data_IF_997850282596
#
_entry.id   IF_997850282596
#
_cell.length_a   1.000
_cell.length_b   1.000
_cell.length_c   1.000
_cell.angle_alpha   90.00
_cell.angle_beta   90.00
_cell.angle_gamma   90.00
#
_symmetry.space_group_name_H-M   'P 1'
#
loop_
_entity.id
_entity.type
_entity.pdbx_description
1 polymer ?
#
# COMPACT_ATOMS: atom_id res chain seq x y z
N UNK A 1 10.08 34.85 45.19
CA UNK A 1 10.36 35.88 45.46
C UNK A 1 10.92 36.54 45.57
N UNK A 2 10.86 38.21 45.18
CA UNK A 2 11.57 39.57 45.69
C UNK A 2 13.13 39.54 45.21
N UNK A 3 13.55 40.60 43.85
CA UNK A 3 12.94 41.68 43.62
C UNK A 3 13.75 42.41 42.41
N UNK A 4 12.65 42.81 41.09
CA UNK A 4 12.96 43.77 40.59
C UNK A 4 14.04 44.62 40.36
N UNK A 5 14.81 45.36 39.52
CA UNK A 5 15.43 46.37 39.76
C UNK A 5 15.73 46.66 38.10
N UNK A 6 14.98 47.56 38.07
CA UNK A 6 14.49 48.71 36.72
C UNK A 6 15.75 49.64 37.04
N UNK A 7 16.74 49.72 35.62
CA UNK A 7 17.24 50.98 35.80
C UNK A 7 17.40 51.11 34.15
N UNK A 8 16.72 52.35 34.09
CA UNK A 8 16.47 53.03 32.93
C UNK A 8 17.44 53.87 32.51
N UNK A 9 18.20 53.78 31.06
CA UNK A 9 19.05 55.34 31.12
C UNK A 9 19.00 55.13 29.31
N UNK A 10 18.07 56.27 29.10
CA UNK A 10 18.02 57.07 27.75
C UNK A 10 19.68 57.52 27.36
N UNK A 11 20.01 57.65 26.09
CA UNK A 11 20.02 58.36 24.91
C UNK A 11 20.86 58.28 23.97
N UNK A 12 20.84 57.82 22.43
CA UNK A 12 20.70 58.73 21.12
C UNK A 12 19.71 58.24 19.96
N UNK A 13 19.17 58.75 19.65
CA UNK A 13 18.51 58.70 18.32
C UNK A 13 19.30 58.93 17.03
N UNK A 14 20.01 58.50 15.80
CA UNK A 14 20.04 58.90 14.73
C UNK A 14 18.66 58.50 14.00
N UNK A 15 18.37 59.29 13.58
CA UNK A 15 17.54 58.98 12.06
C UNK A 15 18.42 59.09 11.02
N UNK A 16 18.28 58.32 10.13
CA UNK A 16 17.93 58.60 8.78
C UNK A 16 17.52 57.28 8.06
N UNK A 17 16.08 57.45 7.89
CA UNK A 17 15.46 58.07 6.60
C UNK A 17 16.01 57.43 4.95
N UNK A 18 15.17 56.33 5.09
CA UNK A 18 14.54 56.52 3.73
C UNK A 18 13.47 55.10 3.48
N UNK A 19 12.19 55.20 3.20
CA UNK A 19 11.34 54.38 3.45
C UNK A 19 11.49 53.40 1.18
N UNK A 20 11.20 52.03 1.12
CA UNK A 20 9.77 51.25 0.90
C UNK A 20 10.26 49.93 1.54
N UNK A 21 9.12 49.95 1.84
CA UNK A 21 7.82 48.65 2.08
C UNK A 21 8.07 47.43 0.81
N UNK A 22 8.40 46.41 1.54
CA UNK A 22 7.07 45.90 2.66
C UNK A 22 8.39 44.25 2.69
N UNK A 23 8.39 44.21 4.16
CA UNK A 23 8.76 42.66 4.74
C UNK A 23 9.40 41.39 3.89
N UNK A 24 10.34 41.29 4.37
CA UNK A 24 11.23 39.70 4.40
C UNK A 24 10.23 39.01 5.48
N UNK A 25 9.91 38.11 4.88
CA UNK A 25 9.65 36.82 5.74
C UNK A 25 10.69 35.70 4.89
N UNK A 26 11.55 35.78 5.97
CA UNK A 26 12.92 34.17 5.57
C UNK A 26 11.48 33.11 5.79
N UNK A 27 11.61 32.53 4.46
CA UNK A 27 10.80 31.32 4.38
C UNK A 27 12.54 30.51 3.27
N UNK A 28 13.03 29.78 3.96
CA UNK A 28 13.74 28.37 3.40
C UNK A 28 12.81 27.68 2.46
N UNK A 29 12.18 28.27 1.18
CA UNK A 29 12.47 27.57 0.17
C UNK A 29 13.58 27.25 -0.45
N UNK A 30 13.89 25.64 0.32
CA UNK A 30 14.17 24.56 -0.56
C UNK A 30 13.61 24.36 -1.68
N UNK A 31 13.30 25.26 -2.27
CA UNK A 31 13.30 24.39 -4.08
C UNK A 31 13.20 23.30 -4.35
N UNK A 32 12.65 22.50 -3.76
CA UNK A 32 12.61 20.85 -3.69
C UNK A 32 12.75 20.79 -5.41
N UNK A 33 13.93 20.40 -5.98
CA UNK A 33 14.22 19.94 -6.81
C UNK A 33 12.78 18.92 -7.12
N UNK A 34 11.91 19.18 -7.65
CA UNK A 34 11.24 18.17 -8.17
C UNK A 34 11.96 17.58 -9.76
N UNK A 35 12.76 16.60 -9.07
CA UNK A 35 13.06 15.46 -9.79
C UNK A 35 11.83 14.99 -10.57
N UNK A 36 10.71 14.93 -11.53
CA UNK A 36 9.47 13.98 -11.81
C UNK A 36 10.24 12.99 -11.59
N UNK A 37 9.94 12.14 -10.50
CA UNK A 37 10.59 10.59 -10.09
C UNK A 37 9.76 9.78 -11.04
N UNK A 38 10.44 9.26 -11.71
CA UNK A 38 10.02 8.43 -13.22
C UNK A 38 9.66 7.10 -12.54
N UNK A 39 8.29 7.01 -12.63
CA UNK A 39 7.25 6.04 -12.49
C UNK A 39 7.64 4.82 -13.39
N UNK A 40 8.05 3.65 -12.70
CA UNK A 40 8.89 2.62 -13.13
C UNK A 40 7.40 2.03 -13.18
N UNK A 41 7.13 0.97 -14.56
CA UNK A 41 6.31 0.69 -14.48
C UNK A 41 6.47 -0.80 -14.41
N UNK A 42 6.11 -2.28 -13.59
CA UNK A 42 6.37 -3.25 -13.53
C UNK A 42 5.24 -4.29 -13.64
N UNK A 43 5.38 -5.41 -14.13
CA UNK A 43 4.41 -6.24 -14.69
C UNK A 43 4.09 -7.12 -13.26
N UNK A 44 2.93 -7.39 -12.90
CA UNK A 44 2.50 -7.73 -11.82
C UNK A 44 3.23 -9.37 -11.82
N UNK A 45 3.61 -10.30 -12.73
CA UNK A 45 4.17 -11.98 -12.87
C UNK A 45 5.08 -11.46 -12.44
N UNK A 46 6.48 -10.22 -12.73
CA UNK A 46 7.87 -10.24 -11.62
C UNK A 46 8.03 -9.62 -10.59
N UNK A 47 7.08 -9.11 -9.82
CA UNK A 47 6.78 -8.09 -9.09
C UNK A 47 7.78 -8.22 -8.01
N UNK A 48 7.72 -9.96 -7.32
CA UNK A 48 8.28 -10.58 -6.24
C UNK A 48 9.56 -10.43 -6.66
N UNK A 49 10.42 -10.74 -8.01
CA UNK A 49 11.69 -10.74 -8.27
C UNK A 49 12.10 -9.14 -8.83
N UNK A 50 11.31 -8.70 -8.43
CA UNK A 50 12.09 -6.98 -8.47
C UNK A 50 11.93 -6.21 -7.44
N UNK A 51 10.54 -6.10 -6.68
CA UNK A 51 10.65 -5.70 -5.85
C UNK A 51 11.23 -4.70 -4.79
N UNK A 52 12.46 -5.67 -4.29
CA UNK A 52 13.78 -5.53 -3.82
C UNK A 52 14.13 -4.34 -4.14
N UNK A 53 14.47 -3.72 -5.53
CA UNK A 53 15.08 -2.79 -6.05
C UNK A 53 14.24 -1.63 -6.02
N UNK A 54 12.91 -1.78 -5.71
CA UNK A 54 11.91 -0.58 -5.71
C UNK A 54 11.40 -0.11 -4.36
N UNK A 55 12.04 -0.78 -3.63
CA UNK A 55 11.54 -0.51 -1.65
C UNK A 55 11.67 0.89 -1.80
N UNK A 56 10.27 1.71 -1.04
CA UNK A 56 10.34 3.31 -1.22
C UNK A 56 10.24 4.41 -2.10
N UNK A 57 10.35 3.13 -3.29
CA UNK A 57 10.17 3.97 -4.95
C UNK A 57 8.51 4.29 -5.44
N UNK A 58 8.24 4.80 -6.11
CA UNK A 58 6.49 4.95 -6.62
C UNK A 58 6.69 3.73 -8.14
N UNK A 59 5.94 3.40 -8.32
CA UNK A 59 5.74 2.24 -9.67
C UNK A 59 4.49 2.34 -10.33
N UNK A 60 4.29 1.71 -11.52
CA UNK A 60 3.16 1.20 -11.74
C UNK A 60 2.71 -0.02 -11.68
N UNK A 61 1.85 -0.58 -11.98
CA UNK A 61 1.68 -2.11 -11.75
C UNK A 61 -0.21 -1.95 -12.44
N UNK A 62 -0.41 -2.83 -13.54
CA UNK A 62 -1.90 -3.16 -13.94
C UNK A 62 -2.34 -4.66 -13.89
N UNK A 63 -3.03 -5.04 -13.93
CA UNK A 63 -3.30 -6.25 -13.27
C UNK A 63 -4.83 -6.49 -12.90
N UNK A 64 -5.54 -7.53 -12.37
CA UNK A 64 -6.55 -7.97 -11.96
C UNK A 64 -7.06 -7.98 -10.92
N UNK A 65 -8.12 -7.40 -10.07
CA UNK A 65 -8.45 -7.41 -8.56
C UNK A 65 -9.01 -8.86 -8.36
N UNK A 66 -8.31 -9.54 -8.07
CA UNK A 66 -8.34 -10.49 -7.20
C UNK A 66 -9.34 -10.95 -5.42
N UNK A 67 -9.43 -9.94 -5.25
CA UNK A 67 -9.79 -9.86 -3.67
C UNK A 67 -10.41 -8.59 -3.17
N UNK A 68 -10.73 -7.86 -2.39
CA UNK A 68 -11.19 -7.04 -1.78
C UNK A 68 -11.67 -7.42 -0.16
N UNK A 69 -10.80 -7.00 0.61
CA UNK A 69 -11.03 -7.12 1.97
C UNK A 69 -12.01 -6.53 2.73
N UNK A 70 -12.84 -7.36 3.05
CA UNK A 70 -14.25 -7.01 3.27
C UNK A 70 -14.34 -6.04 4.99
N UNK A 71 -13.58 -6.35 5.52
CA UNK A 71 -13.29 -5.93 6.75
C UNK A 71 -12.57 -3.73 6.49
N UNK A 72 -13.53 -3.27 5.63
CA UNK A 72 -13.33 -1.83 5.49
C UNK A 72 -13.15 -1.57 3.98
N UNK A 73 -12.63 -2.91 3.28
CA UNK A 73 -11.52 -2.26 2.04
C UNK A 73 -10.17 -1.97 2.41
N UNK A 74 -9.42 -2.02 2.97
CA UNK A 74 -8.23 -1.68 3.77
C UNK A 74 -7.21 -2.84 2.86
N UNK A 75 -7.23 -3.40 2.25
CA UNK A 75 -6.68 -4.29 1.52
C UNK A 75 -7.47 -4.73 0.32
N UNK A 76 -6.25 -4.52 -0.95
CA UNK A 76 -6.87 -5.45 -2.41
C UNK A 76 -5.77 -5.68 -2.60
N UNK A 77 -6.07 -7.37 -3.81
CA UNK A 77 -5.09 -8.37 -4.24
C UNK A 77 -5.00 -8.03 -5.79
N UNK A 78 -4.08 -7.68 -6.23
CA UNK A 78 -3.85 -7.66 -7.80
C UNK A 78 -3.29 -8.77 -7.99
N UNK A 79 -3.52 -10.03 -9.04
CA UNK A 79 -3.05 -10.79 -9.49
C UNK A 79 -3.19 -10.51 -11.29
N UNK A 80 -2.84 -11.52 -12.07
CA UNK A 80 -2.67 -11.60 -13.41
C UNK A 80 -2.41 -12.95 -14.03
N UNK A 81 -3.29 -13.36 -15.01
CA UNK A 81 -3.64 -14.48 -15.65
C UNK A 81 -1.88 -15.07 -15.97
N UNK A 82 -0.94 -14.31 -16.10
CA UNK A 82 0.37 -14.90 -16.56
C UNK A 82 1.37 -15.86 -15.53
N UNK A 83 0.64 -15.68 -14.02
CA UNK A 83 1.52 -16.00 -13.30
C UNK A 83 0.68 -16.37 -12.14
N UNK A 84 1.38 -17.01 -11.17
CA UNK A 84 0.59 -17.35 -9.73
C UNK A 84 0.70 -15.88 -8.72
N UNK A 85 1.35 -15.15 -9.22
CA UNK A 85 1.53 -13.76 -8.60
C UNK A 85 0.81 -13.32 -8.12
N UNK A 86 0.56 -12.58 -6.75
CA UNK A 86 -0.23 -12.72 -6.07
C UNK A 86 -0.10 -11.19 -5.01
N UNK A 87 0.14 -9.77 -5.82
CA UNK A 87 0.27 -8.73 -4.55
C UNK A 87 -0.36 -7.99 -4.00
N UNK A 88 -0.07 -7.72 -2.60
CA UNK A 88 -0.73 -6.91 -1.61
C UNK A 88 -1.08 -5.59 -1.65
N UNK A 89 -2.14 -5.05 -1.97
CA UNK A 89 -2.11 -3.49 -2.03
C UNK A 89 -2.87 -3.13 -0.65
N UNK A 90 -2.62 -1.99 -0.75
CA UNK A 90 -3.09 -0.77 0.70
C UNK A 90 -3.53 0.27 0.51
N UNK A 91 -4.12 1.05 0.65
CA UNK A 91 -4.97 1.90 0.44
C UNK A 91 -3.81 3.27 1.37
N UNK A 92 -3.41 4.48 0.35
CA UNK A 92 -2.74 5.55 1.70
C UNK A 92 -3.62 6.31 2.58
N UNK A 93 -3.08 7.36 2.85
CA UNK A 93 -4.52 7.92 3.76
C UNK A 93 -5.66 9.03 2.98
N UNK A 94 -4.75 8.99 1.28
CA UNK A 94 -5.73 9.70 0.17
C UNK A 94 -7.01 8.84 -0.24
N UNK A 95 -6.91 7.43 -0.12
CA UNK A 95 -8.00 6.66 -0.07
C UNK A 95 -8.07 6.09 0.64
N UNK A 96 -9.81 6.45 1.15
CA UNK A 96 -10.29 5.83 2.15
C UNK A 96 -10.55 4.69 2.43
N UNK A 97 -10.94 3.65 1.16
CA UNK A 97 -11.17 2.53 1.64
C UNK A 97 -11.05 2.12 -0.30
N UNK A 98 -10.82 0.75 -0.83
CA UNK A 98 -10.94 -0.03 -1.98
C UNK A 98 -12.59 0.13 -1.92
N UNK A 99 -13.81 -0.10 -2.84
CA UNK A 99 -14.68 -0.72 -3.19
C UNK A 99 -14.28 -1.88 -3.44
N UNK A 100 -15.50 -2.94 -2.75
CA UNK A 100 -15.47 -4.53 -2.92
C UNK A 100 -15.78 -4.81 -4.17
N UNK A 101 -17.02 -3.68 -4.92
CA UNK A 101 -17.08 -3.94 -6.97
C UNK A 101 -16.19 -3.64 -7.71
N UNK A 102 -15.18 -3.82 -7.18
CA UNK A 102 -13.54 -3.71 -8.31
C UNK A 102 -13.00 -5.56 -8.26
N UNK A 103 -13.65 -6.12 -7.81
CA UNK A 103 -13.12 -7.74 -7.97
C UNK A 103 -13.70 -7.98 -9.22
N UNK A 104 -12.94 -8.60 -10.19
CA UNK A 104 -13.30 -8.99 -11.19
C UNK A 104 -12.52 -7.81 -12.36
N UNK A 105 -12.12 -6.76 -11.36
CA UNK A 105 -12.23 -5.60 -12.84
C UNK A 105 -10.66 -5.65 -12.74
N UNK A 106 -10.28 -5.20 -14.51
CA UNK A 106 -8.74 -4.83 -14.65
C UNK A 106 -8.29 -3.16 -13.88
N UNK A 107 -7.11 -3.13 -13.41
CA UNK A 107 -6.96 -1.73 -12.69
C UNK A 107 -5.76 -1.11 -13.02
N UNK A 108 -5.36 -0.09 -13.66
CA UNK A 108 -3.91 0.68 -13.52
C UNK A 108 -3.80 1.50 -12.20
N UNK A 109 -2.78 0.86 -11.36
CA UNK A 109 -2.28 1.52 -10.25
C UNK A 109 -1.18 2.67 -10.07
N UNK A 110 -0.98 3.08 -9.36
CA UNK A 110 0.14 3.57 -9.09
C UNK A 110 0.20 3.33 -7.64
N UNK A 111 1.58 3.32 -6.64
CA UNK A 111 2.00 3.09 -5.49
C UNK A 111 3.29 2.80 -5.15
N UNK A 112 3.87 2.99 -3.69
CA UNK A 112 4.84 3.12 -3.44
C UNK A 112 4.86 1.42 -2.80
N UNK A 113 6.64 0.77 -3.24
CA UNK A 113 6.93 -0.31 -2.63
C UNK A 113 7.07 -0.54 -1.69
N UNK A 114 6.43 -1.15 -0.68
CA UNK A 114 6.78 -1.29 0.79
C UNK A 114 7.38 -2.94 1.11
N UNK A 115 8.48 -2.84 2.11
CA UNK A 115 8.90 -4.16 2.57
C UNK A 115 9.13 -4.44 4.12
N UNK A 116 8.44 -5.61 4.24
CA UNK A 116 8.02 -5.69 5.55
C UNK A 116 9.12 -7.13 5.64
N UNK A 117 10.35 -6.53 7.01
CA UNK A 117 11.09 -8.01 6.65
C UNK A 117 10.77 -8.82 7.89
N UNK A 118 11.04 -10.32 7.85
CA UNK A 118 10.82 -11.10 8.52
C UNK A 118 12.15 -11.65 9.63
N UNK A 119 12.63 -11.91 10.85
CA UNK A 119 14.22 -12.47 11.09
C UNK A 119 13.60 -12.88 12.48
N UNK A 120 14.29 -13.98 13.11
CA UNK A 120 13.86 -14.44 13.73
C UNK A 120 13.60 -13.96 15.42
N UNK A 121 14.00 -12.71 15.73
CA UNK A 121 13.14 -11.61 16.66
C UNK A 121 11.72 -11.41 16.59
N UNK A 122 11.35 -11.24 15.47
CA UNK A 122 10.01 -10.98 15.43
C UNK A 122 9.28 -11.96 15.02
N UNK A 123 10.15 -13.35 14.95
CA UNK A 123 8.72 -15.05 14.83
C UNK A 123 8.90 -14.97 16.46
N UNK A 124 9.81 -14.67 17.15
CA UNK A 124 10.22 -14.81 18.68
C UNK A 124 9.13 -14.37 19.33
N UNK A 125 8.67 -12.62 19.14
CA UNK A 125 7.88 -12.51 19.65
C UNK A 125 6.45 -12.32 19.39
N UNK A 126 6.14 -12.35 17.98
CA UNK A 126 5.25 -13.38 17.99
C UNK A 126 4.92 -14.61 18.53
N UNK A 127 5.58 -15.79 18.73
CA UNK A 127 5.43 -16.51 19.44
C UNK A 127 4.72 -16.50 20.71
N UNK A 128 5.45 -15.77 21.44
CA UNK A 128 5.14 -14.75 22.89
C UNK A 128 3.88 -15.02 22.68
N UNK A 129 3.24 -13.78 21.78
CA UNK A 129 2.12 -13.28 21.89
C UNK A 129 1.23 -14.37 21.68
N UNK A 130 0.82 -15.04 20.89
CA UNK A 130 0.46 -16.34 20.42
C UNK A 130 0.36 -16.93 22.24
N UNK A 131 1.47 -17.36 22.75
CA UNK A 131 1.41 -17.93 23.79
C UNK A 131 1.21 -17.45 25.23
N UNK A 132 1.11 -16.59 24.92
CA UNK A 132 0.62 -15.61 26.38
C UNK A 132 -0.97 -14.45 26.16
N UNK A 133 -1.88 -15.69 24.79
CA UNK A 133 -3.26 -15.39 24.36
C UNK A 133 -3.36 -13.90 24.61
N UNK A 134 -2.24 -12.89 24.21
CA UNK A 134 -2.83 -11.46 24.05
C UNK A 134 -3.78 -11.10 22.87
N UNK A 135 -4.61 -10.84 22.76
CA UNK A 135 -5.76 -10.71 21.51
C UNK A 135 -4.99 -10.39 20.43
N UNK A 136 -4.96 -11.00 19.29
CA UNK A 136 -4.66 -11.00 17.83
C UNK A 136 -5.33 -10.52 17.03
N UNK A 137 -6.17 -9.64 17.76
CA UNK A 137 -7.37 -8.88 17.39
C UNK A 137 -7.27 -8.21 15.91
N UNK A 138 -7.73 -8.82 14.86
CA UNK A 138 -7.71 -8.02 13.30
C UNK A 138 -7.40 -6.57 13.20
N UNK A 139 -7.59 -6.11 14.29
CA UNK A 139 -8.02 -4.58 14.56
C UNK A 139 -6.65 -3.48 14.74
N UNK A 140 -5.66 -4.84 14.79
CA UNK A 140 -4.32 -3.81 15.18
C UNK A 140 -3.66 -3.69 13.88
N UNK A 141 -4.12 -2.33 13.32
CA UNK A 141 -3.61 -2.18 11.70
C UNK A 141 -2.02 -2.40 11.30
N UNK A 142 -2.23 -3.18 10.09
CA UNK A 142 -1.09 -3.86 9.11
C UNK A 142 0.11 -4.63 10.21
N UNK A 143 -0.46 -5.06 11.28
CA UNK A 143 0.64 -6.11 12.14
C UNK A 143 0.21 -7.16 12.25
N UNK A 144 -0.59 -8.38 12.33
CA UNK A 144 -0.10 -9.71 12.91
C UNK A 144 -0.32 -10.44 11.69
N UNK A 145 1.29 -10.08 10.61
CA UNK A 145 2.01 -10.55 10.86
C UNK A 145 2.74 -10.90 9.37
N UNK A 146 1.53 -11.16 8.60
CA UNK A 146 2.48 -11.38 7.17
C UNK A 146 1.41 -10.92 5.95
N UNK A 147 -0.28 -10.63 5.60
CA UNK A 147 -0.74 -9.72 5.18
C UNK A 147 -1.19 -10.65 4.03
N UNK A 148 -0.49 -11.50 3.21
CA UNK A 148 -1.16 -12.07 2.24
C UNK A 148 -1.88 -13.78 2.46
N UNK A 149 -2.62 -14.29 1.19
CA UNK A 149 -3.28 -15.39 1.34
C UNK A 149 -2.85 -16.17 2.11
N UNK A 150 -3.08 -16.06 3.60
CA UNK A 150 -2.67 -17.30 4.70
C UNK A 150 -4.46 -17.32 5.47
N UNK A 151 -5.11 -18.14 5.08
CA UNK A 151 -6.75 -18.45 5.78
C UNK A 151 -6.48 -17.72 6.95
N UNK A 152 -7.99 -16.65 7.47
CA UNK A 152 -8.50 -16.18 8.39
C UNK A 152 -8.41 -17.26 9.81
N UNK A 153 -7.15 -16.89 10.16
CA UNK A 153 -7.67 -17.83 11.56
C UNK A 153 -8.67 -16.76 12.56
N UNK A 154 -10.00 -16.69 12.76
CA UNK A 154 -10.55 -15.75 12.96
C UNK A 154 -10.54 -15.68 14.63
N UNK A 155 -11.24 -15.29 15.30
CA UNK A 155 -11.11 -15.63 17.35
C UNK A 155 -11.56 -16.95 17.38
N UNK A 156 -11.70 -17.79 16.69
CA UNK A 156 -11.35 -19.23 17.01
C UNK A 156 -9.95 -20.09 16.58
N UNK A 157 -9.47 -19.01 15.92
CA UNK A 157 -8.08 -19.97 15.28
C UNK A 157 -7.60 -20.94 16.19
N UNK A 158 -7.07 -21.95 15.75
CA UNK A 158 -6.53 -22.62 16.53
C UNK A 158 -4.87 -22.39 16.74
N UNK A 159 -4.63 -22.06 17.96
CA UNK A 159 -3.16 -21.81 18.06
C UNK A 159 -2.38 -22.53 17.47
N UNK A 160 -3.07 -23.93 17.43
CA UNK A 160 -1.99 -25.11 16.55
C UNK A 160 -1.68 -24.54 15.09
N UNK A 161 -2.58 -23.53 14.26
CA UNK A 161 -2.99 -23.35 12.91
C UNK A 161 -1.54 -22.11 13.20
N UNK A 162 -1.83 -21.20 13.93
CA UNK A 162 -0.41 -20.07 14.09
C UNK A 162 0.83 -20.68 13.93
N UNK A 163 0.72 -21.72 15.20
CA UNK A 163 2.32 -22.37 15.66
C UNK A 163 3.02 -22.80 14.16
N UNK A 164 1.91 -23.19 13.85
CA UNK A 164 2.63 -24.13 12.04
C UNK A 164 2.71 -22.90 11.19
N UNK A 165 2.67 -21.95 11.36
CA UNK A 165 2.90 -20.93 10.22
C UNK A 165 4.76 -20.01 11.20
N UNK A 166 4.73 -19.66 12.12
CA UNK A 166 5.96 -19.84 13.04
C UNK A 166 6.77 -20.72 12.88
N UNK A 167 6.24 -22.49 13.18
CA UNK A 167 6.86 -23.59 12.48
C UNK A 167 7.70 -23.17 10.54
N UNK A 168 6.88 -22.44 9.66
CA UNK A 168 7.13 -22.70 8.27
C UNK A 168 8.32 -21.32 8.37
N UNK A 169 7.99 -20.22 9.34
CA UNK A 169 8.70 -18.92 9.27
C UNK A 169 10.01 -19.31 9.38
N UNK A 170 10.32 -20.16 10.64
CA UNK A 170 11.68 -20.28 10.65
C UNK A 170 12.35 -21.06 9.75
N UNK A 171 11.85 -22.09 9.64
CA UNK A 171 12.25 -23.27 8.23
C UNK A 171 12.53 -22.30 6.95
N UNK A 172 11.68 -21.24 6.97
CA UNK A 172 12.28 -20.07 5.51
C UNK A 172 13.44 -19.99 5.81
N UNK A 173 13.70 -18.97 7.36
CA UNK A 173 14.73 -18.31 7.84
C UNK A 173 16.37 -19.45 8.08
N UNK A 174 15.77 -20.33 7.88
CA UNK A 174 17.26 -21.35 7.82
C UNK A 174 17.60 -21.14 6.53
N UNK A 175 16.79 -21.00 5.49
CA UNK A 175 17.25 -21.00 4.18
C UNK A 175 17.62 -19.77 3.89
N UNK A 176 17.64 -18.87 4.53
CA UNK A 176 17.90 -17.15 3.90
C UNK A 176 19.55 -17.50 4.23
N UNK A 177 19.80 -16.65 3.08
CA UNK A 177 20.91 -16.15 2.95
C UNK A 177 21.57 -14.86 4.35
N UNK A 178 20.45 -13.97 4.06
CA UNK A 178 20.61 -12.58 5.30
C UNK A 178 20.54 -12.71 6.43
N UNK A 179 19.66 -13.83 6.78
CA UNK A 179 19.13 -14.01 8.31
C UNK A 179 17.83 -13.35 8.19
N UNK A 180 17.14 -12.58 7.30
CA UNK A 180 15.87 -12.62 7.48
C UNK A 180 14.89 -12.94 6.04
N UNK A 181 13.60 -12.62 5.84
CA UNK A 181 12.93 -13.17 4.69
C UNK A 181 12.20 -11.69 4.41
N UNK A 182 12.06 -11.19 3.65
CA UNK A 182 11.23 -10.19 2.68
C UNK A 182 9.85 -10.78 2.39
N UNK A 183 8.94 -9.62 2.70
CA UNK A 183 7.57 -9.40 2.12
C UNK A 183 7.38 -8.38 1.53
N UNK A 184 6.74 -8.26 0.26
CA UNK A 184 6.39 -6.90 -0.89
C UNK A 184 5.57 -6.45 -0.38
N UNK A 185 4.72 -5.35 -0.25
CA UNK A 185 3.22 -4.81 -0.71
C UNK A 185 3.66 -3.60 -1.39
N UNK A 186 2.22 -2.68 -1.51
CA UNK A 186 2.50 -1.30 -2.72
C UNK A 186 1.38 -0.67 -1.91
N UNK A 187 1.93 0.08 -1.37
CA UNK A 187 0.96 1.50 -0.75
C UNK A 187 0.35 1.89 -1.69
N UNK A 188 -1.30 1.86 -2.17
CA UNK A 188 -1.46 2.74 -3.51
C UNK A 188 -1.74 4.21 -2.76
N UNK A 189 -1.46 4.83 -3.83
CA UNK A 189 -1.57 6.36 -4.15
C UNK A 189 -2.85 6.84 -5.17
N UNK A 190 -2.93 6.15 -5.90
CA UNK A 190 -3.63 6.55 -7.01
C UNK A 190 -4.44 4.85 -7.72
N UNK A 191 -5.61 4.60 -8.17
CA UNK A 191 -6.20 3.83 -9.02
C UNK A 191 -7.01 4.34 -9.96
N UNK A 192 -7.28 3.48 -11.35
CA UNK A 192 -8.11 4.35 -12.47
C UNK A 192 -8.29 2.30 -13.31
N UNK A 193 -9.77 2.22 -13.63
CA UNK A 193 -10.74 0.93 -13.88
C UNK A 193 -9.63 0.98 -15.97
N UNK A 194 -9.25 0.31 -15.80
CA UNK A 194 -9.00 0.17 -17.03
C UNK A 194 -10.59 -0.68 -18.35
N UNK A 195 -11.10 0.66 -18.55
CA UNK A 195 -11.92 0.34 -19.55
C UNK A 195 -11.90 -0.52 -20.87
N UNK A 196 -11.09 -0.99 -21.10
CA UNK A 196 -10.38 -1.43 -22.34
C UNK A 196 -11.34 -3.30 -22.64
N UNK A 197 -12.46 -3.00 -22.05
CA UNK A 197 -13.42 -3.50 -22.99
C UNK A 197 -14.11 -2.73 -24.37
N UNK A 198 -13.24 -3.54 -25.13
CA UNK A 198 -14.50 -3.71 -26.47
C UNK A 198 -15.39 -4.89 -26.40
N UNK A 199 -16.63 -4.32 -25.66
CA UNK A 199 -17.31 -5.19 -26.04
C UNK A 199 -18.22 -4.54 -27.42
N UNK A 200 -17.70 -5.33 -28.24
CA UNK A 200 -18.33 -5.99 -29.18
C UNK A 200 -19.94 -6.49 -28.91
N UNK A 201 -20.46 -5.48 -29.30
CA UNK A 201 -22.14 -5.29 -29.52
C UNK A 201 -22.33 -5.94 -30.61
N UNK A 202 -22.46 -7.53 -30.29
CA UNK A 202 -23.28 -8.57 -31.32
C UNK A 202 -24.93 -7.88 -31.53
N UNK A 203 -24.67 -6.62 -31.66
CA UNK A 203 -26.14 -6.09 -32.04
C UNK A 203 -25.92 -6.31 -33.57
N UNK A 204 -25.89 -7.11 -33.98
CA UNK A 204 -26.87 -7.83 -35.31
C UNK A 204 -27.33 -8.25 -35.88
N UNK A 205 -28.92 -8.09 -35.52
CA UNK A 205 -29.78 -7.94 -36.66
C UNK A 205 -30.60 -9.45 -36.58
N UNK A 206 -31.95 -9.50 -36.07
CA UNK A 206 -33.16 -10.11 -36.72
C UNK A 206 -33.16 -10.40 -38.22
N UNK A 207 -32.75 -10.78 -38.73
CA UNK A 207 -33.55 -11.00 -40.60
C UNK A 207 -34.30 -12.16 -40.21
N UNK A 208 -35.86 -11.45 -39.97
CA UNK A 208 -36.82 -12.86 -40.50
C UNK A 208 -36.52 -13.19 -41.54
N UNK A 209 -36.74 -14.64 -41.82
CA UNK A 209 -37.23 -15.35 -43.28
C UNK A 209 -38.47 -15.93 -42.64
N UNK A 210 -39.51 -15.53 -42.95
CA UNK A 210 -40.99 -16.53 -42.77
C UNK A 210 -41.13 -17.20 -44.35
N UNK A 211 -40.30 -18.44 -44.45
CA UNK A 211 -40.84 -19.59 -45.37
C UNK A 211 -41.82 -20.44 -44.80
N UNK A 212 -43.41 -19.74 -45.27
CA UNK A 212 -44.48 -20.40 -45.81
C UNK A 212 -44.23 -21.47 -46.70
N UNK A 213 -44.00 -22.89 -47.19
CA UNK A 213 -44.63 -23.23 -47.75
C UNK A 213 -45.66 -24.54 -47.61
N UNK A 214 -46.35 -24.27 -48.13
CA UNK A 214 -47.68 -24.97 -48.11
C UNK A 214 -47.40 -25.60 -49.71
N UNK A 215 -47.28 -27.26 -49.52
CA UNK A 215 -47.73 -28.44 -50.35
C UNK A 215 -47.55 -29.45 -50.29
#
# INVERSE_FOLDING_TARGET
MKKIILILATIAVVTISCENVTNTESKNTNADLIVADEIAILSVADFDKQAGNYIGKKIQLEGIVDHVCKHGGQKLFLVTEESDARIKVVPDEEIAAFNDELEGDKIELIGIVEEQRIDEDYVREWEEEIKSGTDLDDDKGEGSHLGGKIEKGGMDADTSDEMKKIYNLREMLKKSENGYLSFYSVLCTSYELDDDDDDGDDDDDDDDDDDHDHK
#
